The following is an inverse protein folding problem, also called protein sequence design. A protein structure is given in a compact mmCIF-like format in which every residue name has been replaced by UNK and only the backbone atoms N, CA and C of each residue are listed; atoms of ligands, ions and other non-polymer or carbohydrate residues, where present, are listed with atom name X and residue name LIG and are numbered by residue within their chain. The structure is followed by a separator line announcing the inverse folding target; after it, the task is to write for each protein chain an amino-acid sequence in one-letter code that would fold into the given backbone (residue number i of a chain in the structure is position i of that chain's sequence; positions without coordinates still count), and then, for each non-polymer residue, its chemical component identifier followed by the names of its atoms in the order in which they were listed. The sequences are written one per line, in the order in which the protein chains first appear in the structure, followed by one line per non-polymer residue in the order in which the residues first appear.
data_IF_552605899872
#
_entry.id   IF_552605899872
#
_cell.length_a   1.000
_cell.length_b   1.000
_cell.length_c   1.000
_cell.angle_alpha   90.00
_cell.angle_beta   90.00
_cell.angle_gamma   90.00
#
_symmetry.space_group_name_H-M   'P 1'
#
loop_
_entity.id
_entity.type
_entity.pdbx_description
1 polymer ?
#
# COMPACT_ATOMS: atom_id res chain seq x y z
N UNK A 1 37.87 55.78 -78.79
CA UNK A 1 36.79 55.17 -77.72
C UNK A 1 37.05 54.21 -76.76
N UNK A 2 37.96 54.58 -75.97
CA UNK A 2 38.62 53.37 -74.98
C UNK A 2 37.88 53.26 -73.66
N UNK A 3 37.54 52.07 -72.72
CA UNK A 3 38.31 51.01 -73.04
C UNK A 3 37.79 50.38 -71.43
N UNK A 4 38.10 48.73 -71.26
CA UNK A 4 37.78 47.95 -70.43
C UNK A 4 36.44 48.35 -69.24
N UNK A 5 35.67 46.98 -69.17
CA UNK A 5 35.25 45.99 -68.48
C UNK A 5 35.80 46.36 -66.52
N UNK A 6 34.53 46.69 -65.99
CA UNK A 6 34.79 46.18 -64.40
C UNK A 6 33.96 45.01 -63.62
N UNK A 7 34.30 43.88 -63.76
CA UNK A 7 34.01 42.83 -63.11
C UNK A 7 34.07 42.72 -62.09
N UNK A 8 33.02 42.74 -61.48
CA UNK A 8 32.48 43.17 -59.84
C UNK A 8 33.06 41.53 -59.63
N UNK A 9 34.21 41.58 -58.69
CA UNK A 9 34.81 40.20 -58.42
C UNK A 9 33.71 39.85 -56.67
N UNK A 10 33.59 38.64 -57.44
CA UNK A 10 32.29 38.12 -56.24
C UNK A 10 33.57 37.32 -55.59
N UNK A 11 34.01 37.86 -54.52
CA UNK A 11 34.38 36.95 -53.24
C UNK A 11 34.23 35.70 -53.46
N UNK A 12 34.44 34.75 -53.71
CA UNK A 12 34.08 33.30 -53.81
C UNK A 12 34.81 32.77 -52.21
N UNK A 13 33.93 32.84 -51.58
CA UNK A 13 34.40 32.42 -49.92
C UNK A 13 34.78 30.84 -50.07
N UNK A 14 36.22 30.89 -50.11
CA UNK A 14 36.95 29.50 -50.31
C UNK A 14 36.14 28.80 -49.00
N UNK A 15 35.66 27.61 -49.15
CA UNK A 15 34.68 26.42 -48.41
C UNK A 15 35.96 25.46 -48.58
N UNK A 16 37.30 25.32 -47.20
CA UNK A 16 37.72 24.73 -46.99
C UNK A 16 37.69 23.56 -46.54
N UNK A 17 37.74 22.10 -46.92
CA UNK A 17 37.19 20.92 -46.85
C UNK A 17 37.86 20.27 -45.75
N UNK A 18 37.20 19.29 -44.95
CA UNK A 18 37.36 18.74 -43.44
C UNK A 18 38.72 17.89 -43.79
N UNK A 19 39.48 18.00 -42.61
CA UNK A 19 40.58 16.60 -42.73
C UNK A 19 40.28 15.24 -42.19
N UNK A 20 40.86 14.21 -42.56
CA UNK A 20 40.36 12.62 -42.02
C UNK A 20 40.61 12.83 -40.54
N UNK A 21 41.53 13.95 -40.46
CA UNK A 21 42.15 13.23 -38.77
C UNK A 21 40.58 14.31 -38.10
N UNK A 22 40.01 15.69 -38.48
CA UNK A 22 39.05 16.29 -37.90
C UNK A 22 37.59 15.16 -37.67
N UNK A 23 37.65 14.69 -38.83
CA UNK A 23 36.51 13.74 -38.75
C UNK A 23 36.80 12.72 -37.73
N UNK A 24 37.79 11.82 -37.50
CA UNK A 24 37.95 11.02 -36.31
C UNK A 24 37.67 11.49 -34.94
N UNK A 25 38.14 12.67 -34.92
CA UNK A 25 38.45 13.10 -33.55
C UNK A 25 36.79 13.36 -33.22
N UNK A 26 36.11 14.46 -34.31
CA UNK A 26 34.53 14.70 -34.11
C UNK A 26 33.75 13.59 -33.92
N UNK A 27 34.39 12.44 -34.36
CA UNK A 27 33.25 10.88 -34.33
C UNK A 27 33.59 10.16 -32.47
N UNK A 28 35.21 10.63 -32.38
CA UNK A 28 35.37 9.99 -30.98
C UNK A 28 34.94 10.97 -30.07
N UNK A 29 34.72 12.25 -29.77
CA UNK A 29 34.36 13.29 -28.88
C UNK A 29 32.70 12.80 -29.30
N UNK A 30 32.00 12.84 -30.38
CA UNK A 30 30.39 12.82 -30.34
C UNK A 30 30.23 11.14 -29.42
N UNK A 31 31.00 10.62 -29.87
CA UNK A 31 30.66 8.87 -29.37
C UNK A 31 30.84 9.03 -27.63
N UNK A 32 31.75 9.73 -27.19
CA UNK A 32 32.17 10.26 -25.74
C UNK A 32 30.91 10.99 -24.76
N UNK A 33 30.37 11.93 -25.42
CA UNK A 33 29.28 12.76 -24.79
C UNK A 33 27.83 11.66 -25.00
N UNK A 34 27.33 10.80 -26.46
CA UNK A 34 26.82 9.76 -26.33
C UNK A 34 26.82 9.04 -24.74
N UNK A 35 28.01 8.43 -25.03
CA UNK A 35 27.92 7.08 -24.25
C UNK A 35 27.83 8.16 -22.37
N UNK A 36 28.18 9.17 -22.44
CA UNK A 36 27.65 10.00 -21.23
C UNK A 36 26.49 10.03 -21.24
N UNK A 37 25.74 10.39 -21.91
CA UNK A 37 24.25 10.93 -22.03
C UNK A 37 23.61 9.65 -21.55
N UNK A 38 23.86 8.64 -22.10
CA UNK A 38 23.33 7.26 -21.76
C UNK A 38 23.01 7.29 -20.44
N UNK A 39 24.40 6.95 -19.83
CA UNK A 39 24.33 6.99 -18.69
C UNK A 39 23.72 7.57 -17.55
N UNK A 40 23.73 9.27 -18.22
CA UNK A 40 22.53 10.11 -17.10
C UNK A 40 21.01 9.49 -17.40
N UNK A 41 21.16 9.05 -18.30
CA UNK A 41 19.36 8.47 -18.56
C UNK A 41 19.11 7.42 -18.27
N UNK A 42 19.75 6.57 -17.97
CA UNK A 42 20.00 5.15 -17.63
C UNK A 42 19.09 5.67 -16.14
N UNK A 43 20.08 6.19 -15.24
CA UNK A 43 20.02 6.73 -14.14
C UNK A 43 19.15 7.74 -13.28
N UNK A 44 18.54 8.48 -14.68
CA UNK A 44 17.26 9.42 -14.73
C UNK A 44 15.95 8.30 -14.60
N UNK A 45 15.90 7.19 -15.46
CA UNK A 45 14.84 6.39 -15.71
C UNK A 45 14.72 5.21 -14.33
N UNK A 46 15.96 5.19 -14.15
CA UNK A 46 15.88 3.85 -12.65
C UNK A 46 15.54 5.03 -11.66
N UNK A 47 15.45 5.81 -11.54
CA UNK A 47 15.04 7.03 -9.86
C UNK A 47 13.17 7.60 -10.24
N UNK A 48 13.01 7.35 -11.74
CA UNK A 48 12.08 7.60 -11.76
C UNK A 48 11.07 6.36 -11.77
N UNK A 49 11.52 5.15 -12.23
CA UNK A 49 10.85 4.23 -11.38
C UNK A 49 10.62 3.45 -10.41
N UNK A 50 11.85 3.90 -9.26
CA UNK A 50 11.88 3.94 -8.40
C UNK A 50 10.76 4.71 -7.16
N UNK A 51 10.45 5.94 -7.69
CA UNK A 51 9.59 7.37 -7.64
C UNK A 51 8.01 6.27 -8.04
N UNK A 52 7.94 5.71 -8.88
CA UNK A 52 6.67 5.45 -9.36
C UNK A 52 6.17 4.32 -8.58
N UNK A 53 7.21 3.05 -8.31
CA UNK A 53 6.66 2.45 -7.26
C UNK A 53 6.43 2.79 -5.47
N UNK A 54 7.36 3.64 -5.38
CA UNK A 54 6.89 4.10 -4.26
C UNK A 54 5.72 4.85 -4.13
N UNK A 55 5.24 6.12 -4.74
CA UNK A 55 3.51 6.52 -4.60
C UNK A 55 2.76 5.46 -4.99
N UNK A 56 2.94 4.13 -6.07
CA UNK A 56 1.80 3.52 -6.34
C UNK A 56 1.64 2.83 -4.72
N UNK A 57 2.43 2.66 -3.76
CA UNK A 57 2.74 2.20 -2.49
C UNK A 57 1.67 2.82 -1.44
N UNK A 58 2.21 4.13 -1.68
CA UNK A 58 1.66 4.69 -0.75
C UNK A 58 -0.05 4.85 -1.40
N UNK A 59 -0.38 5.51 -2.37
CA UNK A 59 -1.65 5.26 -2.39
C UNK A 59 -2.26 4.07 -2.51
N UNK A 60 -1.55 2.92 -2.54
CA UNK A 60 -2.25 1.37 -1.73
C UNK A 60 -2.45 1.47 -0.90
N UNK A 61 -1.48 1.70 0.34
CA UNK A 61 -1.73 2.03 1.51
C UNK A 61 -2.89 2.90 2.36
N UNK A 62 -3.07 3.87 1.67
CA UNK A 62 -3.44 4.95 1.83
C UNK A 62 -4.70 4.51 1.68
N UNK A 63 -5.13 3.79 0.57
CA UNK A 63 -6.82 3.26 0.25
C UNK A 63 -7.25 2.09 0.92
N UNK A 64 -5.84 1.09 1.50
CA UNK A 64 -6.35 0.41 2.73
C UNK A 64 -6.17 1.15 3.77
N UNK A 65 -5.83 1.77 4.33
CA UNK A 65 -6.15 2.15 5.62
C UNK A 65 -7.42 2.83 5.44
N UNK A 66 -7.97 3.83 4.30
CA UNK A 66 -9.19 4.24 4.55
C UNK A 66 -10.16 3.46 4.74
N UNK A 67 -10.21 2.21 3.72
CA UNK A 67 -10.80 1.25 3.69
C UNK A 67 -11.56 0.48 5.61
N UNK A 68 -9.78 0.22 5.92
CA UNK A 68 -10.17 -0.40 7.24
C UNK A 68 -10.72 0.13 8.34
N UNK A 69 -10.23 2.03 8.34
CA UNK A 69 -10.80 2.87 9.11
C UNK A 69 -12.31 3.07 9.42
N UNK A 70 -12.60 3.15 8.08
CA UNK A 70 -14.00 3.27 7.48
C UNK A 70 -15.11 2.54 8.18
N UNK A 71 -14.29 0.99 7.87
CA UNK A 71 -15.31 -0.15 8.03
C UNK A 71 -15.14 -0.30 9.87
N UNK A 72 -14.23 -0.41 10.63
CA UNK A 72 -13.86 -0.65 12.05
C UNK A 72 -15.04 0.27 12.58
N UNK A 73 -14.62 1.75 11.95
CA UNK A 73 -16.00 2.46 12.46
C UNK A 73 -17.01 2.44 12.89
N UNK A 74 -17.70 1.32 11.78
CA UNK A 74 -19.18 0.92 12.27
C UNK A 74 -18.88 -0.49 12.74
N UNK A 75 -18.18 -1.12 13.52
CA UNK A 75 -18.36 -1.91 13.81
C UNK A 75 -19.42 -1.59 15.30
N UNK A 76 -19.83 -2.59 15.25
CA UNK A 76 -21.18 -2.46 16.29
C UNK A 76 -22.07 -1.80 16.21
N UNK A 77 -22.83 -1.59 14.42
CA UNK A 77 -23.52 -0.63 14.22
C UNK A 77 -25.03 -1.36 13.76
N UNK A 78 -25.85 -1.08 14.69
CA UNK A 78 -27.03 -1.97 14.95
C UNK A 78 -28.16 -0.84 15.74
N UNK A 79 -28.81 0.04 14.30
CA UNK A 79 -29.66 0.95 14.78
C UNK A 79 -30.77 0.61 15.13
N UNK A 80 -31.40 -0.30 15.48
CA UNK A 80 -32.45 -0.88 16.02
C UNK A 80 -32.62 -1.50 17.43
N UNK A 81 -31.02 -2.27 17.25
CA UNK A 81 -30.36 -3.10 18.83
C UNK A 81 -31.24 -4.67 18.88
N UNK A 82 -31.43 -4.85 17.48
CA UNK A 82 -32.34 -6.55 17.76
C UNK A 82 -30.96 -7.41 16.68
N UNK A 83 -30.06 -6.87 16.24
CA UNK A 83 -28.83 -7.57 15.17
C UNK A 83 -27.84 -7.86 16.54
N UNK A 84 -27.67 -7.54 17.50
CA UNK A 84 -26.27 -7.78 18.27
C UNK A 84 -24.87 -7.64 17.74
N UNK A 85 -24.86 -6.06 16.85
CA UNK A 85 -23.36 -6.21 16.11
C UNK A 85 -22.37 -5.77 17.08
N UNK A 86 -21.36 -6.05 16.92
CA UNK A 86 -20.28 -5.55 17.56
C UNK A 86 -18.83 -6.65 17.17
N UNK A 87 -17.83 -6.15 17.71
CA UNK A 87 -16.54 -7.13 17.59
C UNK A 87 -17.33 -8.79 17.97
N UNK A 88 -16.87 -9.85 17.16
CA UNK A 88 -17.35 -10.99 17.02
C UNK A 88 -16.14 -12.67 17.09
N UNK A 89 -16.06 -13.14 17.57
CA UNK A 89 -15.20 -14.58 18.00
C UNK A 89 -15.54 -15.65 16.77
N UNK A 90 -16.61 -15.25 16.10
CA UNK A 90 -17.65 -16.26 15.53
C UNK A 90 -18.83 -15.02 14.48
N UNK A 91 -17.51 -15.70 13.01
CA UNK A 91 -18.42 -14.94 11.68
C UNK A 91 -19.05 -15.89 10.84
N UNK A 92 -20.39 -16.15 10.52
CA UNK A 92 -20.89 -17.22 9.54
C UNK A 92 -20.62 -18.10 10.13
N UNK A 93 -20.56 -18.95 10.89
CA UNK A 93 -20.36 -19.94 11.33
C UNK A 93 -18.59 -20.90 11.35
N UNK A 94 -18.12 -19.24 11.02
CA UNK A 94 -16.26 -19.91 11.19
C UNK A 94 -16.07 -19.35 12.42
N UNK A 95 -14.89 -19.51 13.37
CA UNK A 95 -14.10 -19.60 14.35
C UNK A 95 -13.24 -18.52 14.00
N UNK A 96 -13.36 -17.03 14.20
CA UNK A 96 -12.34 -15.90 14.21
C UNK A 96 -11.53 -15.57 15.38
N UNK A 97 -10.48 -15.10 15.81
CA UNK A 97 -9.76 -14.04 16.64
C UNK A 97 -9.91 -12.77 16.49
N UNK A 98 -10.24 -11.91 17.43
CA UNK A 98 -9.90 -10.67 17.35
C UNK A 98 -8.63 -10.21 18.01
N UNK A 99 -7.62 -10.55 17.43
CA UNK A 99 -6.35 -10.40 17.84
C UNK A 99 -5.58 -9.83 17.15
N UNK A 100 -3.97 -9.65 17.46
CA UNK A 100 -3.08 -8.18 16.67
C UNK A 100 -2.78 -9.01 15.17
N UNK A 101 -3.36 -9.41 14.09
CA UNK A 101 -3.09 -9.81 13.02
C UNK A 101 -4.39 -10.11 12.45
N UNK A 102 -4.93 -10.36 12.71
CA UNK A 102 -6.49 -10.72 12.56
C UNK A 102 -7.54 -9.97 13.40
N UNK A 103 -8.94 -9.19 12.65
CA UNK A 103 -10.06 -8.51 13.32
C UNK A 103 -11.10 -9.13 12.48
N UNK A 104 -12.37 -9.09 13.65
CA UNK A 104 -13.63 -9.79 13.11
C UNK A 104 -14.81 -8.92 13.90
N UNK A 105 -15.10 -8.80 13.35
CA UNK A 105 -16.83 -7.76 13.69
C UNK A 105 -17.76 -7.69 12.85
N UNK A 106 -19.13 -6.99 13.67
CA UNK A 106 -20.28 -6.59 12.54
C UNK A 106 -20.95 -5.71 12.49
N UNK A 107 -21.60 -5.42 11.70
CA UNK A 107 -22.45 -3.87 11.07
C UNK A 107 -23.64 -4.72 10.62
N UNK A 108 -25.06 -4.06 10.73
CA UNK A 108 -26.34 -4.46 10.56
C UNK A 108 -26.96 -3.25 9.44
N UNK A 109 -25.87 -3.61 7.99
CA UNK A 109 -26.25 -2.61 6.77
C UNK A 109 -27.48 -3.16 6.17
N UNK A 110 -27.52 -4.25 6.54
CA UNK A 110 -29.14 -4.94 5.55
C UNK A 110 -30.17 -4.11 5.30
N UNK A 111 -30.54 -4.51 4.29
CA UNK A 111 -31.73 -3.74 3.80
C UNK A 111 -33.45 -4.91 4.25
N UNK A 112 -34.56 -4.71 5.27
CA UNK A 112 -35.48 -5.43 4.80
C UNK A 112 -35.72 -5.72 3.54
N UNK A 113 -36.01 -6.91 3.34
CA UNK A 113 -36.44 -7.55 1.94
C UNK A 113 -37.42 -6.91 2.09
N UNK A 114 -38.33 -6.06 1.00
CA UNK A 114 -40.12 -5.99 0.65
C UNK A 114 -40.12 -5.06 0.95
N UNK A 115 -39.44 -4.07 1.70
CA UNK A 115 -40.43 -2.33 2.17
C UNK A 115 -39.61 -1.84 1.06
N UNK A 116 -40.25 -1.04 0.12
CA UNK A 116 -39.74 -0.02 -0.59
C UNK A 116 -39.80 1.24 -0.23
N UNK A 117 -38.66 1.84 0.11
CA UNK A 117 -38.67 3.19 0.88
C UNK A 117 -38.07 3.62 1.91
N UNK A 118 -37.81 2.67 3.16
CA UNK A 118 -36.61 2.84 4.40
C UNK A 118 -35.41 2.02 4.27
N UNK A 119 -34.38 2.69 4.08
CA UNK A 119 -32.96 2.14 4.35
C UNK A 119 -32.94 1.79 5.68
N UNK A 120 -33.88 1.01 6.17
CA UNK A 120 -33.62 0.60 7.75
C UNK A 120 -32.78 -0.95 7.78
N UNK A 121 -31.71 -0.94 8.79
CA UNK A 121 -31.46 -2.46 8.80
C UNK A 121 -32.68 -3.45 9.42
N UNK A 122 -31.77 -4.71 9.40
CA UNK A 122 -33.11 -5.67 8.74
C UNK A 122 -32.96 -6.41 10.12
N UNK A 123 -32.52 -5.93 11.30
CA UNK A 123 -32.20 -6.11 12.58
C UNK A 123 -31.53 -8.00 12.86
N UNK A 124 -30.71 -7.98 11.49
CA UNK A 124 -30.37 -9.40 11.80
C UNK A 124 -28.97 -9.51 10.85
N UNK A 125 -27.85 -10.15 11.56
CA UNK A 125 -26.39 -10.21 11.35
C UNK A 125 -26.43 -11.45 10.19
N UNK A 126 -26.21 -11.11 9.03
CA UNK A 126 -26.04 -12.32 7.80
C UNK A 126 -25.05 -11.86 7.10
N UNK A 127 -25.03 -12.76 6.28
CA UNK A 127 -23.56 -12.85 5.41
C UNK A 127 -24.05 -11.73 3.73
N UNK A 128 -25.43 -12.12 3.59
CA UNK A 128 -25.96 -11.28 2.20
C UNK A 128 -25.59 -9.72 1.73
N UNK A 129 -25.28 -8.85 3.23
CA UNK A 129 -25.30 -7.70 3.01
C UNK A 129 -24.01 -7.29 3.33
N UNK A 130 -22.62 -8.23 3.56
CA UNK A 130 -21.54 -8.04 3.92
C UNK A 130 -21.44 -7.13 5.49
N UNK A 131 -22.11 -7.70 6.32
CA UNK A 131 -22.53 -7.04 7.63
C UNK A 131 -21.26 -7.64 8.31
N UNK A 132 -20.71 -8.79 7.82
CA UNK A 132 -19.56 -9.66 8.32
C UNK A 132 -18.08 -8.89 7.71
N UNK A 133 -17.28 -8.55 8.55
CA UNK A 133 -16.27 -7.96 8.55
C UNK A 133 -14.95 -8.82 9.08
N UNK A 134 -14.46 -9.50 8.38
CA UNK A 134 -12.90 -9.91 8.50
C UNK A 134 -11.94 -9.94 7.81
N UNK A 135 -10.76 -9.15 8.92
CA UNK A 135 -9.49 -8.65 7.72
C UNK A 135 -8.20 -9.51 8.23
N UNK A 136 -7.41 -10.06 7.81
CA UNK A 136 -6.51 -10.73 7.79
C UNK A 136 -5.63 -10.45 6.65
N UNK A 137 -4.20 -10.90 6.89
CA UNK A 137 -3.10 -10.93 5.91
C UNK A 137 -3.44 -12.58 5.44
N UNK A 138 -3.45 -12.87 4.02
CA UNK A 138 -2.73 -14.70 3.32
C UNK A 138 -1.87 -14.19 2.65
N UNK A 139 -0.73 -15.12 3.06
CA UNK A 139 0.31 -15.41 2.85
C UNK A 139 0.08 -16.50 1.35
N UNK A 140 0.45 -16.27 0.09
CA UNK A 140 0.58 -17.14 -0.47
C UNK A 140 2.20 -18.07 -1.19
N UNK A 141 2.43 -18.79 -0.53
CA UNK A 141 3.36 -19.46 -0.38
C UNK A 141 4.54 -19.23 -1.79
N UNK A 142 6.04 -18.58 -1.84
CA UNK A 142 6.77 -17.98 -2.35
C UNK A 142 6.87 -16.77 -2.53
N UNK A 143 5.72 -16.07 -2.33
CA UNK A 143 5.84 -14.21 -2.76
C UNK A 143 6.39 -13.84 -1.05
N UNK A 144 7.09 -13.52 -1.39
CA UNK A 144 8.05 -12.24 -0.77
C UNK A 144 7.00 -10.80 0.25
N UNK A 145 5.48 -11.10 0.02
CA UNK A 145 4.69 -10.16 0.53
C UNK A 145 3.11 -11.08 0.90
N UNK A 146 2.55 -9.97 1.69
CA UNK A 146 1.19 -11.30 1.64
C UNK A 146 -0.02 -9.82 1.02
N UNK A 147 -0.99 -10.58 0.94
CA UNK A 147 -1.88 -9.74 0.38
C UNK A 147 -3.20 -9.65 1.36
N UNK A 148 -3.49 -8.58 1.40
CA UNK A 148 -4.63 -8.40 2.45
C UNK A 148 -6.01 -8.84 2.16
N UNK A 149 -6.70 -9.53 2.73
CA UNK A 149 -8.34 -9.79 2.56
C UNK A 149 -9.26 -9.37 3.18
N UNK A 150 -10.06 -9.72 2.63
CA UNK A 150 -11.62 -9.24 3.51
C UNK A 150 -12.51 -10.48 2.69
N UNK A 151 -13.28 -11.17 4.27
CA UNK A 151 -14.82 -11.74 3.54
C UNK A 151 -15.42 -11.27 2.65
N UNK A 152 -16.22 -11.83 1.55
CA UNK A 152 -17.29 -11.33 1.04
C UNK A 152 -18.79 -12.50 1.44
N UNK A 153 -19.65 -11.92 0.90
CA UNK A 153 -20.72 -11.94 1.01
C UNK A 153 -20.85 -13.72 1.22
N UNK A 154 -20.05 -14.81 1.03
CA UNK A 154 -20.00 -15.97 0.56
C UNK A 154 -19.34 -15.97 1.60
N UNK A 155 -18.70 -15.26 2.34
CA UNK A 155 -17.83 -16.20 3.15
C UNK A 155 -16.79 -16.59 2.95
N UNK A 156 -15.88 -16.02 1.68
CA UNK A 156 -14.75 -16.53 0.65
C UNK A 156 -13.93 -15.17 0.85
N UNK A 157 -12.64 -15.23 1.23
CA UNK A 157 -11.58 -14.08 1.46
C UNK A 157 -11.35 -13.83 -0.43
N UNK A 158 -11.13 -12.56 -0.07
CA UNK A 158 -11.19 -11.59 -1.14
C UNK A 158 -10.03 -10.58 -1.17
N UNK A 159 -9.42 -10.12 -1.93
CA UNK A 159 -8.42 -9.31 -1.90
C UNK A 159 -8.61 -8.16 -1.69
N UNK A 160 -8.28 -7.25 -1.32
CA UNK A 160 -8.01 -6.02 -0.71
C UNK A 160 -7.06 -4.53 -1.05
N UNK A 161 -6.00 -5.50 -0.76
CA UNK A 161 -4.70 -4.92 -1.08
C UNK A 161 -3.52 -5.96 -1.14
N UNK A 162 -2.56 -5.52 -1.72
CA UNK A 162 -1.40 -6.36 -2.39
C UNK A 162 -0.66 -5.89 -1.82
N UNK A 163 0.88 -6.87 -1.66
CA UNK A 163 2.10 -5.83 -0.97
C UNK A 163 2.23 -5.86 0.31
N UNK A 164 1.72 -6.62 1.12
CA UNK A 164 1.61 -6.14 2.74
C UNK A 164 2.24 -7.02 3.43
N UNK A 165 3.30 -6.55 4.42
CA UNK A 165 4.07 -7.21 4.64
C UNK A 165 3.83 -7.45 6.30
N UNK A 166 3.11 -6.27 6.97
CA UNK A 166 2.38 -6.60 8.22
C UNK A 166 1.30 -5.87 8.46
N UNK A 167 0.10 -6.62 9.07
CA UNK A 167 -0.93 -5.93 9.66
C UNK A 167 -0.84 -6.11 11.32
N UNK A 168 -1.28 -5.33 11.98
CA UNK A 168 -1.20 -4.98 13.12
C UNK A 168 -2.44 -4.36 14.08
N UNK A 169 -2.68 -4.88 14.96
CA UNK A 169 -3.98 -4.26 15.53
C UNK A 169 -4.32 -3.95 16.84
N UNK A 170 -4.20 -2.78 17.70
CA UNK A 170 -4.13 -2.94 18.96
C UNK A 170 -5.29 -2.25 19.49
N UNK A 171 -6.19 -2.72 20.46
CA UNK A 171 -7.61 -2.74 20.99
C UNK A 171 -6.91 -1.91 21.86
N UNK A 172 -7.99 -1.01 22.28
CA UNK A 172 -7.99 0.24 23.22
C UNK A 172 -9.75 0.23 24.33
N UNK A 173 -9.01 0.33 25.42
CA UNK A 173 -10.74 1.03 26.11
C UNK A 173 -10.64 1.74 26.08
N UNK A 174 -12.04 2.84 26.75
CA UNK A 174 -12.77 3.90 26.56
C UNK A 174 -11.56 5.35 27.66
N UNK A 175 -10.57 4.36 28.31
CA UNK A 175 -9.51 5.20 29.01
C UNK A 175 -8.24 5.02 28.47
N UNK A 176 -8.55 4.14 27.17
CA UNK A 176 -7.10 4.44 26.23
C UNK A 176 -5.85 3.21 26.61
N UNK A 177 -6.42 2.28 27.68
CA UNK A 177 -5.82 0.92 28.16
C UNK A 177 -5.50 0.28 27.03
N UNK A 178 -4.70 -0.60 26.81
CA UNK A 178 -4.31 -1.51 25.81
C UNK A 178 -5.06 -2.95 26.37
N UNK A 179 -6.47 -3.20 25.77
CA UNK A 179 -6.80 -4.42 25.91
C UNK A 179 -5.98 -5.70 25.20
N UNK A 180 -5.87 -6.70 25.72
CA UNK A 180 -4.27 -7.60 25.36
C UNK A 180 -5.06 -8.99 24.51
N UNK A 181 -4.43 -9.11 23.05
CA UNK A 181 -4.75 -9.72 22.63
C UNK A 181 -4.66 -11.02 22.18
N UNK A 182 -5.44 -12.07 21.89
CA UNK A 182 -6.29 -12.00 21.48
C UNK A 182 -7.43 -11.89 22.56
N UNK A 183 -8.19 -10.82 21.86
CA UNK A 183 -9.49 -10.53 23.13
C UNK A 183 -10.46 -11.11 23.43
N UNK A 184 -10.70 -11.80 24.65
CA UNK A 184 -11.99 -12.35 25.54
C UNK A 184 -12.91 -11.49 24.85
N UNK A 185 -14.33 -12.79 24.43
CA UNK A 185 -15.28 -12.32 24.30
C UNK A 185 -16.17 -11.61 25.26
N UNK A 186 -15.57 -12.00 26.38
CA UNK A 186 -16.13 -10.53 27.80
C UNK A 186 -15.44 -9.11 27.41
N UNK A 187 -14.76 -8.98 26.58
CA UNK A 187 -14.10 -7.83 26.90
C UNK A 187 -14.29 -7.15 25.31
N UNK A 188 -15.02 -7.94 24.62
CA UNK A 188 -15.46 -6.70 22.91
C UNK A 188 -16.42 -5.85 23.30
N UNK A 189 -17.14 -5.57 24.25
CA UNK A 189 -17.83 -4.51 24.85
C UNK A 189 -17.10 -3.44 25.30
N UNK A 190 -15.51 -3.55 25.88
CA UNK A 190 -14.91 -2.92 26.79
C UNK A 190 -13.86 -1.80 25.13
N UNK A 191 -14.11 -2.44 23.97
CA UNK A 191 -12.91 -1.74 22.53
C UNK A 191 -13.52 -0.40 22.41
N UNK A 192 -13.06 0.73 22.45
CA UNK A 192 -13.80 1.86 22.49
C UNK A 192 -12.62 2.42 21.28
N UNK A 193 -11.43 1.77 20.90
CA UNK A 193 -10.52 2.33 19.62
C UNK A 193 -10.16 1.24 19.00
N UNK A 194 -9.28 1.58 17.73
CA UNK A 194 -8.15 0.46 17.34
C UNK A 194 -6.73 0.73 16.39
N UNK A 195 -6.24 0.72 17.21
CA UNK A 195 -4.93 1.05 16.16
C UNK A 195 -4.61 -0.12 15.53
N UNK A 196 -4.51 1.31 13.93
CA UNK A 196 -4.18 0.20 12.92
C UNK A 196 -2.53 0.51 12.48
N UNK A 197 -1.67 -0.80 12.38
CA UNK A 197 -0.43 -0.48 11.73
C UNK A 197 -0.07 -1.21 10.84
N UNK A 198 -0.12 -0.76 9.29
CA UNK A 198 0.27 -1.44 8.23
C UNK A 198 1.66 -1.29 7.62
N UNK A 199 2.50 -2.22 6.98
CA UNK A 199 3.80 -1.95 6.62
C UNK A 199 3.69 -2.86 5.44
N UNK A 200 3.55 -2.21 4.22
CA UNK A 200 3.79 -2.08 2.86
C UNK A 200 5.17 -2.17 2.41
N UNK A 201 5.48 -3.99 1.35
CA UNK A 201 6.33 -3.59 0.95
C UNK A 201 6.79 -3.14 -1.06
N UNK A 202 7.61 -2.69 -1.33
CA UNK A 202 8.04 -2.20 -2.91
C UNK A 202 8.75 -2.76 -2.97
N UNK A 203 9.43 -3.54 -4.08
CA UNK A 203 10.44 -4.17 -4.33
C UNK A 203 11.35 -5.23 -3.36
N UNK A 204 11.87 -6.25 -3.39
CA UNK A 204 13.25 -6.12 -4.83
C UNK A 204 13.34 -7.16 -5.99
N UNK A 205 13.75 -6.83 -6.80
CA UNK A 205 13.87 -7.72 -7.80
C UNK A 205 15.69 -7.84 -7.64
N UNK A 206 16.35 -9.22 -7.40
CA UNK A 206 17.29 -9.42 -7.74
C UNK A 206 17.90 -8.82 -9.16
N UNK A 207 19.50 -8.23 -9.31
CA UNK A 207 20.36 -8.38 -10.09
C UNK A 207 20.70 -6.97 -10.65
N UNK A 208 19.81 -5.42 -10.65
CA UNK A 208 20.03 -4.38 -11.54
C UNK A 208 19.84 -2.98 -10.85
N UNK A 209 19.69 -3.37 -9.07
CA UNK A 209 19.67 -2.15 -8.29
C UNK A 209 20.64 -1.62 -7.83
N UNK A 210 20.79 -0.75 -6.85
CA UNK A 210 22.11 -0.41 -5.73
C UNK A 210 21.62 -1.09 -4.36
N UNK A 211 22.52 -2.14 -4.03
CA UNK A 211 22.10 -2.79 -2.95
C UNK A 211 21.47 -1.94 -1.89
N UNK A 212 20.76 -2.32 -1.00
CA UNK A 212 19.69 -1.70 -0.45
C UNK A 212 20.11 -2.70 0.98
N UNK A 213 19.98 -2.58 2.10
CA UNK A 213 19.82 -3.56 3.18
C UNK A 213 19.02 -2.78 4.21
N UNK A 214 17.28 -3.20 4.46
CA UNK A 214 16.76 -2.70 5.27
C UNK A 214 17.33 -2.88 6.88
N UNK A 215 17.56 -2.16 7.75
CA UNK A 215 17.87 -2.25 9.05
C UNK A 215 17.20 -1.54 9.91
N UNK A 216 15.63 -1.21 9.55
CA UNK A 216 14.48 -0.37 10.27
C UNK A 216 14.33 -1.25 10.90
N UNK A 217 14.06 -0.86 12.83
CA UNK A 217 13.08 -1.84 13.60
C UNK A 217 11.77 -0.88 13.48
N UNK A 218 11.04 -1.48 12.79
CA UNK A 218 9.30 -1.63 12.83
C UNK A 218 8.74 -1.69 13.92
N UNK A 219 7.77 -0.68 14.43
CA UNK A 219 7.20 -0.45 15.74
C UNK A 219 5.56 0.26 15.55
N UNK A 220 4.74 -0.49 16.38
CA UNK A 220 3.56 -0.34 16.54
C UNK A 220 3.69 1.51 17.52
N UNK A 221 2.38 1.63 17.63
CA UNK A 221 2.30 3.08 18.56
C UNK A 221 2.47 2.57 20.08
N UNK A 222 2.44 1.51 20.32
CA UNK A 222 2.62 1.15 21.60
C UNK A 222 4.36 0.84 22.02
N UNK A 223 5.20 0.89 20.76
CA UNK A 223 6.75 0.37 21.02
C UNK A 223 6.50 -1.07 20.87
N UNK A 224 5.97 -1.52 20.78
CA UNK A 224 5.95 -3.17 20.55
C UNK A 224 6.58 -3.27 19.05
N UNK A 225 7.62 -4.70 18.88
CA UNK A 225 8.25 -4.84 17.63
C UNK A 225 6.90 -5.46 16.79
N UNK A 226 6.96 -5.28 15.59
CA UNK A 226 6.00 -5.41 14.53
C UNK A 226 6.70 -7.00 14.30
N UNK A 227 5.48 -8.18 13.84
CA UNK A 227 5.67 -9.45 13.37
C UNK A 227 5.99 -9.02 11.76
N UNK A 228 7.09 -8.98 11.03
CA UNK A 228 7.71 -9.17 9.62
C UNK A 228 7.22 -10.45 8.80
N UNK A 229 7.19 -10.61 8.14
CA UNK A 229 7.23 -11.78 6.83
C UNK A 229 8.27 -12.41 7.03
N UNK A 230 9.51 -11.75 7.34
CA UNK A 230 10.93 -12.08 7.03
C UNK A 230 11.19 -12.86 8.77
N UNK A 231 10.57 -12.81 9.32
CA UNK A 231 10.13 -13.37 10.53
C UNK A 231 11.81 -12.68 11.69
N UNK A 232 12.11 -11.47 10.96
CA UNK A 232 12.97 -10.86 11.80
C UNK A 232 12.68 -9.68 11.80
N UNK A 233 12.67 -8.45 12.55
CA UNK A 233 12.91 -6.94 13.25
C UNK A 233 13.96 -6.70 13.67
N UNK A 234 14.80 -5.74 13.62
CA UNK A 234 15.09 -5.61 11.66
C UNK A 234 15.00 -6.65 10.74
N UNK A 235 14.27 -6.37 9.21
CA UNK A 235 14.40 -7.76 8.96
C UNK A 235 15.64 -7.94 7.44
N UNK A 236 16.62 -6.66 7.70
CA UNK A 236 17.65 -7.10 7.06
C UNK A 236 17.67 -7.51 5.92
N UNK A 237 17.03 -7.53 4.93
CA UNK A 237 16.73 -7.69 3.30
C UNK A 237 16.67 -6.72 2.38
N UNK A 238 16.65 -7.22 1.32
CA UNK A 238 16.77 -6.39 0.09
C UNK A 238 15.26 -5.26 -0.15
N UNK A 239 14.38 -5.42 0.73
CA UNK A 239 13.12 -5.20 0.79
C UNK A 239 12.77 -3.64 1.51
N UNK A 240 12.53 -2.98 0.50
CA UNK A 240 11.98 -1.84 0.96
C UNK A 240 10.53 -1.45 1.41
N UNK A 241 10.31 -0.91 2.23
CA UNK A 241 8.96 -1.26 3.06
C UNK A 241 8.52 0.29 3.55
N UNK A 242 7.18 0.61 3.68
CA UNK A 242 6.57 1.88 4.04
C UNK A 242 5.69 1.48 4.92
N UNK A 243 5.82 2.23 6.37
CA UNK A 243 5.13 1.86 7.65
C UNK A 243 4.11 3.34 7.47
N UNK A 244 2.84 2.71 7.47
CA UNK A 244 1.48 4.09 8.23
C UNK A 244 0.36 3.74 9.58
N UNK A 245 0.61 4.29 9.87
CA UNK A 245 -0.32 4.35 11.56
C UNK A 245 -1.56 5.12 11.41
N UNK A 246 -2.07 4.64 12.18
CA UNK A 246 -4.10 5.52 12.19
C UNK A 246 -4.39 4.95 14.00
N UNK A 247 -4.87 5.65 13.97
CA UNK A 247 -6.03 5.26 15.44
C UNK A 247 -7.58 6.03 14.82
N UNK A 248 -8.41 4.92 15.13
CA UNK A 248 -10.02 5.27 14.95
C UNK A 248 -10.51 4.49 16.00
N UNK A 249 -11.36 5.14 16.39
CA UNK A 249 -12.45 5.60 17.15
C UNK A 249 -13.92 4.25 16.77
N UNK A 250 -14.23 3.25 17.64
CA UNK A 250 -15.29 2.71 17.38
C UNK A 250 -16.52 3.67 17.49
N UNK A 251 -17.24 3.89 16.96
CA UNK A 251 -18.51 4.71 16.73
C UNK A 251 -19.79 4.44 17.79
N UNK A 252 -20.03 3.21 17.61
CA UNK A 252 -21.39 2.46 18.21
C UNK A 252 -21.57 1.51 18.88
N UNK A 253 -20.79 2.51 20.07
CA UNK A 253 -20.24 1.90 21.30
C UNK A 253 -20.98 2.71 22.67
#
# INVERSE_FOLDING_TARGET
MSHINGNDMRSRLTINGFTLMELMVGMVVSMAVVAGSVTVYISMVRGHNNQVKVVAMQQNLRATMDYLERNIRMAGYDPFGFAGAGFSAEVAGTTYEVKSDEISFTADQGRISGSDFDYNPNGTIDNHWNENFVFNLINTAGNQSSTLHRLNAAGVPVELAENIDCLNFVYLDQAGNVIAAPVASADFDDIAAVQITLVGTFGAAPGLGTPYTDTTVYRNKQMDLLNLQSGANPPNDSIRRLMVTSTVAVRNK
#
